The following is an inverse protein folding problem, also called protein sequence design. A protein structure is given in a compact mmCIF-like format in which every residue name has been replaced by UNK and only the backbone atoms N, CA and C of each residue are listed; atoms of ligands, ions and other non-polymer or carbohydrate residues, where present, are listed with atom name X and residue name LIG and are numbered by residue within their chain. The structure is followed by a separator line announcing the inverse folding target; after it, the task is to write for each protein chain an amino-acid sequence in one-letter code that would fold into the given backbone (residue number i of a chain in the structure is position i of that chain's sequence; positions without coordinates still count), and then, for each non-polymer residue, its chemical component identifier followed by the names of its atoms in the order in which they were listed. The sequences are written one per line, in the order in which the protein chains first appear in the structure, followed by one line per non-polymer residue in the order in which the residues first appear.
data_IF_258458595205
#
_entry.id   IF_258458595205
#
_cell.length_a   1.000
_cell.length_b   1.000
_cell.length_c   1.000
_cell.angle_alpha   90.00
_cell.angle_beta   90.00
_cell.angle_gamma   90.00
#
_symmetry.space_group_name_H-M   'P 1'
#
loop_
_entity.id
_entity.type
_entity.pdbx_description
1 polymer ?
#
# COMPACT_ATOMS: atom_id res chain seq x y z
N UNK A 1 -7.00 15.81 -11.09
CA UNK A 1 -6.09 15.43 -11.15
C UNK A 1 -4.66 16.27 -11.87
N UNK A 2 -4.20 16.29 -11.64
CA UNK A 2 -2.93 17.14 -11.96
C UNK A 2 -1.71 16.50 -12.69
N UNK A 3 -1.15 17.22 -13.66
CA UNK A 3 0.25 16.37 -14.33
C UNK A 3 1.42 17.71 -13.83
N UNK A 4 2.27 16.88 -13.09
CA UNK A 4 3.57 17.51 -12.99
C UNK A 4 5.12 16.71 -13.10
N UNK A 5 5.97 18.22 -13.36
CA UNK A 5 7.00 16.94 -13.64
C UNK A 5 7.25 16.88 -11.98
N UNK A 6 8.15 15.26 -12.25
CA UNK A 6 8.58 14.49 -11.03
C UNK A 6 10.18 14.60 -10.66
N UNK A 7 10.52 15.05 -9.99
CA UNK A 7 12.39 15.57 -9.79
C UNK A 7 12.75 14.53 -8.34
N UNK A 8 13.74 14.20 -8.39
CA UNK A 8 14.53 13.19 -7.32
C UNK A 8 14.98 14.69 -6.06
N UNK A 9 14.18 14.47 -5.45
CA UNK A 9 14.79 15.63 -4.19
C UNK A 9 16.58 15.46 -3.94
N UNK A 10 17.08 16.95 -3.91
CA UNK A 10 18.58 16.78 -4.04
C UNK A 10 18.83 17.40 -5.36
N UNK A 11 18.04 17.21 -6.65
CA UNK A 11 18.69 17.69 -7.42
C UNK A 11 18.23 19.12 -8.42
N UNK A 12 17.56 19.82 -7.31
CA UNK A 12 17.08 20.47 -7.73
C UNK A 12 15.11 20.54 -8.29
N UNK A 13 15.17 21.98 -7.83
CA UNK A 13 13.29 21.54 -8.08
C UNK A 13 12.63 22.36 -9.31
N UNK A 14 12.27 22.11 -10.79
CA UNK A 14 12.34 22.38 -11.58
C UNK A 14 11.08 23.17 -11.40
N UNK A 15 11.02 24.56 -11.44
CA UNK A 15 10.02 25.81 -11.12
C UNK A 15 9.61 26.30 -12.15
N UNK A 16 10.47 26.63 -13.34
CA UNK A 16 9.80 26.98 -14.40
C UNK A 16 10.40 26.31 -15.32
N UNK A 17 9.70 26.90 -17.02
CA UNK A 17 10.48 25.66 -18.08
C UNK A 17 11.26 25.86 -18.57
N UNK A 18 12.29 26.77 -18.34
CA UNK A 18 13.29 27.30 -18.67
C UNK A 18 14.84 26.16 -17.75
N UNK A 19 14.45 25.62 -16.89
CA UNK A 19 15.13 24.75 -15.58
C UNK A 19 15.07 23.88 -16.20
N UNK A 20 14.21 22.80 -17.11
CA UNK A 20 14.50 21.85 -18.11
C UNK A 20 15.33 21.90 -19.06
N UNK A 21 16.28 22.91 -19.55
CA UNK A 21 17.16 22.91 -20.50
C UNK A 21 18.59 22.34 -20.14
N UNK A 22 19.05 21.60 -20.88
CA UNK A 22 19.94 20.56 -20.97
C UNK A 22 19.91 19.30 -19.87
N UNK A 23 18.47 19.11 -19.54
CA UNK A 23 18.16 18.18 -18.31
C UNK A 23 17.31 16.35 -19.85
N UNK A 24 17.83 15.49 -18.65
CA UNK A 24 17.12 14.53 -19.32
C UNK A 24 16.04 14.21 -18.75
N UNK A 25 15.10 14.94 -19.83
CA UNK A 25 13.43 14.62 -19.59
C UNK A 25 13.49 13.49 -20.85
N UNK A 26 12.51 12.71 -19.72
CA UNK A 26 11.51 11.20 -20.48
C UNK A 26 10.23 11.08 -20.46
N UNK A 27 9.33 10.84 -21.08
CA UNK A 27 7.79 10.23 -21.06
C UNK A 27 7.35 9.21 -21.93
N UNK A 28 6.60 8.83 -21.37
CA UNK A 28 6.14 7.38 -22.16
C UNK A 28 5.00 7.71 -23.72
N UNK A 29 5.82 7.12 -24.78
CA UNK A 29 4.96 7.03 -26.14
C UNK A 29 3.58 7.30 -26.20
N UNK A 30 2.66 8.50 -26.46
CA UNK A 30 1.26 8.28 -26.85
C UNK A 30 0.73 8.58 -25.48
N UNK A 31 1.75 9.02 -24.73
CA UNK A 31 0.85 10.26 -23.39
C UNK A 31 0.41 11.13 -23.32
N UNK A 32 -0.44 11.87 -22.61
CA UNK A 32 -0.96 13.36 -22.66
C UNK A 32 0.07 14.05 -22.43
N UNK A 33 1.35 13.75 -21.81
CA UNK A 33 2.44 14.10 -21.15
C UNK A 33 3.22 14.81 -22.45
N UNK A 34 3.23 14.25 -23.63
CA UNK A 34 3.80 14.49 -24.86
C UNK A 34 3.40 15.66 -25.25
N UNK A 35 1.88 15.62 -25.12
CA UNK A 35 1.47 17.08 -25.58
C UNK A 35 1.97 18.43 -24.72
N UNK A 36 1.84 18.03 -23.64
CA UNK A 36 2.01 18.94 -22.54
C UNK A 36 3.71 19.64 -22.26
N UNK A 37 4.72 18.69 -23.06
CA UNK A 37 5.80 19.35 -22.98
C UNK A 37 6.28 19.93 -24.30
N UNK A 38 5.61 19.07 -25.44
CA UNK A 38 5.42 19.82 -27.00
C UNK A 38 5.01 21.29 -27.19
N UNK A 39 3.94 21.75 -26.03
CA UNK A 39 3.75 22.93 -26.08
C UNK A 39 4.25 23.82 -25.20
N UNK A 40 5.11 22.94 -24.16
CA UNK A 40 6.52 23.83 -23.28
C UNK A 40 7.94 24.17 -24.16
N UNK A 41 7.61 23.11 -25.05
CA UNK A 41 8.84 23.62 -25.97
C UNK A 41 8.90 24.35 -26.80
N UNK A 42 6.80 24.52 -27.33
CA UNK A 42 7.18 25.96 -28.12
C UNK A 42 7.30 27.25 -27.76
N UNK A 43 7.19 27.08 -26.35
CA UNK A 43 7.34 28.38 -25.42
C UNK A 43 8.34 28.64 -25.42
N UNK A 44 9.12 27.65 -24.93
CA UNK A 44 10.89 27.78 -24.58
C UNK A 44 11.67 26.20 -25.56
N UNK A 45 12.22 27.08 -26.61
CA UNK A 45 12.56 26.07 -27.55
C UNK A 45 13.92 25.35 -27.34
N UNK A 46 14.79 25.47 -26.40
CA UNK A 46 15.92 24.93 -25.56
C UNK A 46 14.90 23.77 -25.10
N UNK A 47 13.78 23.34 -24.66
CA UNK A 47 13.71 22.49 -23.81
C UNK A 47 14.05 21.20 -24.97
N UNK A 48 14.54 19.88 -24.19
CA UNK A 48 14.40 18.48 -25.13
C UNK A 48 14.02 17.63 -24.39
N UNK A 49 12.88 16.69 -24.87
CA UNK A 49 12.77 15.67 -23.90
C UNK A 49 12.29 14.60 -25.49
N UNK A 50 12.69 13.10 -24.49
CA UNK A 50 12.29 12.01 -25.42
C UNK A 50 10.98 11.07 -25.08
N UNK A 51 10.63 10.56 -25.79
CA UNK A 51 9.60 9.48 -25.94
C UNK A 51 9.92 8.25 -26.01
N UNK A 52 9.37 7.55 -24.52
CA UNK A 52 10.26 6.03 -24.76
C UNK A 52 8.95 5.13 -24.98
N UNK A 53 9.25 4.69 -25.89
CA UNK A 53 8.35 3.36 -26.19
C UNK A 53 8.26 2.03 -25.40
N UNK A 54 9.52 2.24 -24.94
CA UNK A 54 9.64 0.55 -24.12
C UNK A 54 9.69 1.00 -22.65
N UNK A 55 9.18 2.03 -21.92
CA UNK A 55 8.94 2.60 -20.46
C UNK A 55 7.47 2.90 -20.18
N UNK A 56 6.88 2.57 -19.13
CA UNK A 56 5.80 2.75 -18.77
C UNK A 56 5.89 4.00 -17.66
N UNK A 57 5.16 4.75 -17.02
CA UNK A 57 5.11 5.92 -16.66
C UNK A 57 5.68 5.59 -15.02
N UNK A 58 5.47 4.41 -13.98
CA UNK A 58 6.10 3.33 -13.53
C UNK A 58 7.60 3.79 -13.09
N UNK A 59 8.06 3.03 -14.42
CA UNK A 59 9.95 3.00 -14.79
C UNK A 59 9.99 4.36 -14.72
N UNK A 60 9.46 4.82 -15.51
CA UNK A 60 9.68 6.56 -15.28
C UNK A 60 10.01 7.09 -14.45
N UNK A 61 8.95 7.07 -13.69
CA UNK A 61 8.97 7.54 -11.73
C UNK A 61 10.31 7.24 -11.32
N UNK A 62 10.47 5.53 -11.68
CA UNK A 62 11.74 4.71 -10.87
C UNK A 62 12.95 5.38 -11.40
N UNK A 63 13.06 6.04 -12.59
CA UNK A 63 14.03 6.01 -13.31
C UNK A 63 14.58 7.18 -12.91
N UNK A 64 13.72 8.45 -12.35
CA UNK A 64 13.63 9.55 -11.80
C UNK A 64 14.40 9.49 -10.53
N UNK A 65 13.83 8.17 -9.85
CA UNK A 65 14.76 7.65 -7.98
C UNK A 65 15.78 7.19 -8.16
N UNK A 66 15.91 7.00 -9.28
CA UNK A 66 17.48 6.39 -9.35
C UNK A 66 18.71 6.85 -9.71
N UNK A 67 17.63 8.23 -10.61
CA UNK A 67 19.17 9.28 -11.19
C UNK A 67 19.19 8.98 -12.09
N UNK A 68 18.70 7.91 -13.28
CA UNK A 68 18.75 7.38 -14.64
C UNK A 68 18.56 9.14 -15.75
N UNK A 69 17.29 9.20 -15.34
CA UNK A 69 16.77 10.43 -15.72
C UNK A 69 16.93 11.93 -14.89
N UNK A 70 16.64 12.91 -15.15
CA UNK A 70 16.61 13.90 -14.52
C UNK A 70 15.03 14.27 -14.04
N UNK A 71 14.36 14.62 -15.00
CA UNK A 71 12.83 14.31 -14.99
C UNK A 71 11.87 13.87 -15.72
N UNK A 72 10.66 13.12 -15.32
CA UNK A 72 10.07 12.82 -15.87
C UNK A 72 8.61 13.43 -15.91
N UNK A 73 7.19 13.41 -16.49
CA UNK A 73 5.53 14.00 -16.18
C UNK A 73 5.24 12.59 -15.59
N UNK A 74 4.43 13.07 -14.62
CA UNK A 74 3.16 11.97 -14.17
C UNK A 74 1.76 12.33 -13.16
N UNK A 75 1.15 12.09 -12.96
CA UNK A 75 -0.62 12.58 -12.74
C UNK A 75 0.03 12.66 -11.20
N UNK A 76 -0.98 13.30 -10.22
CA UNK A 76 -0.56 13.62 -9.18
C UNK A 76 -1.27 12.55 -8.03
N UNK A 77 -1.95 11.67 -8.72
CA UNK A 77 -2.37 10.15 -8.01
C UNK A 77 -1.26 8.97 -8.21
N UNK A 78 -0.14 9.05 -9.50
CA UNK A 78 0.70 7.90 -9.60
C UNK A 78 1.61 8.72 -8.71
N UNK A 79 2.26 9.34 -8.45
CA UNK A 79 2.86 10.21 -7.50
C UNK A 79 2.95 9.74 -6.15
N UNK A 80 1.80 9.48 -5.44
CA UNK A 80 1.08 9.81 -4.15
C UNK A 80 1.40 7.86 -3.75
N UNK A 81 1.21 7.28 -4.89
CA UNK A 81 1.38 5.72 -4.77
C UNK A 81 2.63 5.64 -4.89
N UNK A 82 4.03 6.10 -6.02
CA UNK A 82 5.26 6.14 -6.14
C UNK A 82 6.55 6.47 -5.30
N UNK A 83 5.79 7.46 -4.28
CA UNK A 83 6.59 7.79 -3.00
C UNK A 83 6.67 6.86 -2.23
N UNK A 84 6.09 6.10 -2.08
CA UNK A 84 6.17 5.02 -0.98
C UNK A 84 7.08 4.20 -0.95
N UNK A 85 7.19 4.20 -2.37
CA UNK A 85 8.63 2.85 -2.92
C UNK A 85 9.60 3.85 -3.37
N UNK A 86 9.64 4.76 -4.10
CA UNK A 86 10.82 6.32 -4.41
C UNK A 86 10.27 7.81 -2.80
N UNK A 87 11.02 7.29 -1.78
CA UNK A 87 10.54 8.26 -1.00
C UNK A 87 11.63 9.46 -1.70
N UNK A 88 12.42 9.12 -2.63
CA UNK A 88 13.21 10.68 -3.14
C UNK A 88 12.28 11.96 -3.88
N UNK A 89 11.28 10.69 -4.73
CA UNK A 89 10.65 11.50 -5.84
C UNK A 89 9.63 12.93 -5.24
N UNK A 90 9.57 13.87 -5.96
CA UNK A 90 9.19 15.31 -5.34
C UNK A 90 8.55 15.58 -6.94
N UNK A 91 7.07 16.54 -6.69
CA UNK A 91 6.31 17.03 -7.81
C UNK A 91 7.00 18.69 -7.49
N UNK A 92 7.99 18.76 -8.89
CA UNK A 92 8.15 20.01 -9.42
C UNK A 92 7.44 21.16 -10.18
N UNK A 93 7.31 21.41 -10.82
CA UNK A 93 6.72 22.71 -12.43
C UNK A 93 4.99 22.00 -12.38
N UNK A 94 4.15 21.78 -12.03
CA UNK A 94 2.78 21.45 -12.41
C UNK A 94 2.39 22.33 -14.03
N UNK A 95 2.48 20.98 -14.53
CA UNK A 95 1.89 21.46 -16.12
C UNK A 95 0.22 21.96 -16.62
N UNK A 96 -0.67 20.63 -15.66
CA UNK A 96 -1.93 20.77 -15.68
C UNK A 96 -2.58 20.75 -14.35
N UNK A 97 -3.60 21.47 -14.38
CA UNK A 97 -4.49 21.22 -12.97
C UNK A 97 -6.00 20.54 -13.39
N UNK A 98 -6.43 19.88 -12.32
CA UNK A 98 -8.41 19.64 -12.58
C UNK A 98 -8.29 18.64 -13.49
N UNK A 99 -7.62 18.10 -14.34
CA UNK A 99 -7.70 17.22 -15.57
C UNK A 99 -8.41 15.86 -14.91
N UNK A 100 -10.02 15.59 -15.34
CA UNK A 100 -10.73 14.27 -15.63
C UNK A 100 -9.98 13.20 -16.17
N UNK A 101 -10.14 12.11 -15.45
CA UNK A 101 -10.14 10.91 -16.03
C UNK A 101 -10.78 10.23 -16.50
N UNK A 102 -11.41 10.80 -17.45
CA UNK A 102 -12.87 9.57 -18.14
C UNK A 102 -12.44 8.16 -19.36
N UNK A 103 -13.24 7.30 -18.75
CA UNK A 103 -13.42 6.36 -19.90
C UNK A 103 -13.11 6.67 -21.61
N UNK A 104 -12.08 6.82 -22.24
CA UNK A 104 -12.80 6.99 -23.93
C UNK A 104 -12.77 5.85 -24.35
N UNK A 105 -13.88 6.03 -25.22
CA UNK A 105 -14.59 5.73 -26.13
C UNK A 105 -14.51 5.49 -27.83
N UNK A 106 -14.97 5.03 -28.67
CA UNK A 106 -14.63 5.07 -30.16
C UNK A 106 -16.03 6.25 -30.39
N UNK A 107 -15.52 7.58 -31.24
CA UNK A 107 -17.13 7.91 -31.31
C UNK A 107 -17.36 7.15 -32.16
N UNK A 108 -18.82 7.19 -32.33
CA UNK A 108 -20.01 6.37 -33.01
C UNK A 108 -21.19 7.24 -33.34
N UNK A 109 -22.03 6.82 -34.08
CA UNK A 109 -23.24 7.76 -33.70
C UNK A 109 -24.54 6.82 -32.54
N UNK A 110 -24.11 5.59 -32.69
CA UNK A 110 -24.76 4.93 -31.74
C UNK A 110 -24.22 5.09 -30.50
N UNK A 111 -24.87 5.51 -28.96
CA UNK A 111 -24.54 5.69 -27.95
C UNK A 111 -24.94 4.82 -26.88
N UNK A 112 -25.69 3.97 -26.76
CA UNK A 112 -25.91 2.85 -26.30
C UNK A 112 -25.05 2.16 -25.07
N UNK A 113 -23.73 2.52 -25.20
CA UNK A 113 -23.04 1.72 -24.94
C UNK A 113 -22.48 2.85 -23.67
N UNK A 114 -22.14 3.82 -24.07
CA UNK A 114 -21.88 4.76 -23.62
C UNK A 114 -22.50 5.79 -22.58
N UNK A 115 -24.15 4.97 -22.87
CA UNK A 115 -25.02 5.52 -21.82
C UNK A 115 -25.21 4.35 -20.62
N UNK A 116 -24.86 3.43 -21.16
CA UNK A 116 -24.77 1.56 -19.89
C UNK A 116 -23.64 2.53 -19.36
N UNK A 117 -22.13 2.92 -19.85
CA UNK A 117 -21.22 3.35 -18.83
C UNK A 117 -21.58 4.03 -18.24
N UNK A 118 -22.18 5.33 -18.42
CA UNK A 118 -21.92 6.46 -17.18
C UNK A 118 -23.36 6.04 -16.80
N UNK A 119 -24.46 5.09 -16.87
CA UNK A 119 -25.31 4.62 -16.23
C UNK A 119 -24.61 3.64 -14.48
N UNK A 120 -23.47 2.84 -14.92
CA UNK A 120 -22.45 1.97 -14.54
C UNK A 120 -22.16 3.43 -13.05
N UNK A 121 -21.64 4.07 -14.24
CA UNK A 121 -20.35 5.09 -12.88
C UNK A 121 -21.38 5.65 -11.61
N UNK A 122 -23.07 6.22 -12.28
CA UNK A 122 -23.72 6.59 -11.32
C UNK A 122 -24.51 5.54 -10.47
N UNK A 123 -24.41 3.98 -10.84
CA UNK A 123 -24.58 3.44 -10.05
C UNK A 123 -23.76 2.91 -8.91
N UNK A 124 -22.68 2.63 -9.26
CA UNK A 124 -20.85 2.36 -8.23
C UNK A 124 -20.61 3.86 -7.50
N UNK A 125 -20.78 4.72 -8.11
CA UNK A 125 -20.73 6.31 -7.30
C UNK A 125 -21.83 6.13 -6.03
N UNK A 126 -23.17 6.15 -6.73
CA UNK A 126 -23.90 5.97 -5.35
C UNK A 126 -24.15 5.02 -4.42
N UNK A 127 -24.08 3.84 -4.40
CA UNK A 127 -23.62 2.84 -3.93
C UNK A 127 -22.13 2.77 -2.93
N UNK A 128 -21.05 3.75 -2.96
CA UNK A 128 -20.22 3.67 -2.45
C UNK A 128 -18.84 2.87 -2.96
N UNK A 129 -19.45 2.08 -3.68
CA UNK A 129 -18.60 0.97 -4.57
C UNK A 129 -17.37 1.62 -5.36
N UNK A 130 -17.53 2.54 -5.48
CA UNK A 130 -15.88 3.83 -6.68
C UNK A 130 -15.15 4.13 -5.26
N UNK A 131 -16.69 4.78 -4.19
CA UNK A 131 -15.59 5.04 -3.00
C UNK A 131 -14.37 4.21 -2.07
N UNK A 132 -14.92 2.92 -2.11
CA UNK A 132 -14.31 1.41 -2.03
C UNK A 132 -13.06 1.05 -2.86
N UNK A 133 -13.20 1.58 -4.04
CA UNK A 133 -12.18 1.04 -4.55
C UNK A 133 -10.89 2.42 -4.76
N UNK A 134 -11.49 3.33 -4.51
CA UNK A 134 -10.46 4.74 -4.87
C UNK A 134 -10.14 4.76 -3.13
N UNK A 135 -10.69 4.22 -2.45
CA UNK A 135 -9.88 4.52 -0.73
C UNK A 135 -8.99 3.04 -0.80
N UNK A 136 -9.22 1.99 -1.49
CA UNK A 136 -8.46 0.82 -1.51
C UNK A 136 -7.17 0.85 -2.06
N UNK A 137 -6.94 1.62 -3.39
CA UNK A 137 -5.74 1.57 -4.06
C UNK A 137 -5.06 3.29 -3.76
N UNK A 138 -5.45 4.44 -3.27
CA UNK A 138 -5.42 5.72 -2.86
C UNK A 138 -5.63 6.29 -1.62
N UNK A 139 -6.75 5.70 -0.88
CA UNK A 139 -6.85 5.89 0.93
C UNK A 139 -6.04 6.30 1.81
N UNK A 140 -5.28 5.56 1.89
CA UNK A 140 -4.03 5.69 2.98
C UNK A 140 -2.46 6.19 2.23
N UNK A 141 -2.45 6.39 0.89
CA UNK A 141 -1.47 7.38 -0.02
C UNK A 141 -1.40 8.80 0.22
N UNK A 142 -2.09 9.40 0.85
CA UNK A 142 -2.55 10.51 1.12
C UNK A 142 -1.42 11.26 2.11
N UNK A 143 -1.05 10.58 3.24
CA UNK A 143 -0.33 11.28 4.06
C UNK A 143 1.27 10.42 3.81
N UNK A 144 2.20 10.65 3.35
CA UNK A 144 3.72 10.59 3.25
C UNK A 144 4.23 11.32 4.46
N UNK A 145 4.74 10.03 5.09
CA UNK A 145 6.18 9.91 5.94
C UNK A 145 7.21 9.63 5.39
N UNK A 146 7.85 10.89 4.84
CA UNK A 146 8.93 10.54 4.52
C UNK A 146 10.36 10.15 5.24
N UNK A 147 10.63 10.26 6.70
CA UNK A 147 11.46 9.80 7.51
C UNK A 147 11.26 8.14 8.14
N UNK A 148 9.95 8.18 8.17
CA UNK A 148 9.33 7.01 8.50
C UNK A 148 9.67 5.86 7.04
N UNK A 149 8.66 6.48 5.66
CA UNK A 149 9.02 5.18 4.66
C UNK A 149 10.62 4.87 4.81
N UNK A 150 11.40 6.19 4.89
CA UNK A 150 12.76 5.90 4.36
C UNK A 150 13.46 4.86 5.28
N UNK A 151 13.29 4.70 6.67
CA UNK A 151 13.37 4.18 7.98
C UNK A 151 12.80 2.49 7.61
N UNK A 152 11.63 2.53 7.26
CA UNK A 152 10.92 1.04 6.91
C UNK A 152 11.87 0.34 5.86
N UNK A 153 11.85 1.20 4.53
CA UNK A 153 12.35 0.61 3.33
C UNK A 153 13.93 0.04 3.75
N UNK A 154 14.55 0.65 4.55
CA UNK A 154 15.68 0.42 5.30
C UNK A 154 15.49 -0.96 5.68
N UNK A 155 14.74 -0.96 6.89
CA UNK A 155 14.78 -1.79 8.03
C UNK A 155 14.38 -3.57 7.51
N UNK A 156 13.00 -2.96 6.43
CA UNK A 156 12.90 -3.74 5.13
C UNK A 156 13.73 -4.78 4.52
N UNK A 157 15.14 -4.09 4.33
CA UNK A 157 16.24 -4.40 3.36
C UNK A 157 17.05 -5.59 5.23
N UNK A 158 17.12 -4.95 5.63
CA UNK A 158 18.33 -5.22 6.77
C UNK A 158 17.96 -6.19 7.88
N UNK A 159 16.18 -6.11 8.43
CA UNK A 159 15.70 -7.29 9.51
C UNK A 159 14.39 -7.98 8.94
N UNK A 160 13.53 -7.50 8.18
CA UNK A 160 12.54 -8.38 7.63
C UNK A 160 13.27 -9.96 7.49
N UNK A 161 14.34 -10.15 6.64
CA UNK A 161 14.42 -11.00 6.10
C UNK A 161 15.30 -12.29 7.35
N UNK A 162 15.14 -11.61 8.91
CA UNK A 162 15.68 -12.37 10.51
C UNK A 162 14.07 -12.87 10.51
N UNK A 163 13.11 -12.61 10.26
CA UNK A 163 10.96 -13.05 10.42
C UNK A 163 10.40 -13.40 9.58
N UNK A 164 11.73 -13.16 8.50
CA UNK A 164 10.30 -13.42 7.23
C UNK A 164 9.81 -14.84 7.40
N UNK A 165 10.28 -15.81 7.62
CA UNK A 165 10.15 -17.13 7.47
C UNK A 165 9.23 -17.73 8.84
N UNK A 166 9.01 -16.53 10.04
CA UNK A 166 8.05 -16.54 11.42
C UNK A 166 6.72 -15.88 10.62
N UNK A 167 6.59 -14.95 9.92
CA UNK A 167 5.61 -14.44 9.34
C UNK A 167 4.74 -15.27 8.51
N UNK A 168 5.03 -15.83 7.22
CA UNK A 168 5.18 -16.74 6.12
C UNK A 168 4.30 -18.08 7.24
N UNK A 169 4.88 -18.82 8.48
CA UNK A 169 4.57 -20.01 8.96
C UNK A 169 3.68 -19.33 9.57
N UNK A 170 2.81 -18.25 10.10
CA UNK A 170 2.06 -17.52 10.87
C UNK A 170 1.08 -18.01 9.79
N UNK A 171 1.30 -17.09 8.50
CA UNK A 171 0.37 -17.12 7.64
C UNK A 171 -0.11 -17.90 6.98
N UNK A 172 0.89 -19.06 7.30
CA UNK A 172 0.32 -20.47 6.81
C UNK A 172 -0.76 -21.01 7.32
N UNK A 173 -0.35 -21.18 9.21
CA UNK A 173 -1.24 -21.23 10.09
C UNK A 173 -2.43 -20.46 10.37
N UNK A 174 -2.86 -19.37 10.27
CA UNK A 174 -4.03 -18.24 10.20
C UNK A 174 -4.43 -18.15 8.98
N UNK A 175 -4.09 -18.32 7.67
CA UNK A 175 -4.80 -18.19 6.25
C UNK A 175 -4.82 -16.41 6.00
N UNK A 176 -3.54 -15.88 6.75
CA UNK A 176 -3.60 -14.34 6.20
C UNK A 176 -2.34 -14.07 5.51
N UNK A 177 -1.99 -13.24 4.57
CA UNK A 177 -0.53 -12.91 3.56
C UNK A 177 0.41 -12.25 4.93
N UNK A 178 1.40 -13.11 4.54
CA UNK A 178 2.56 -12.92 5.66
C UNK A 178 2.69 -10.95 5.43
N UNK A 179 2.82 -10.44 4.48
CA UNK A 179 3.01 -9.14 4.46
C UNK A 179 1.79 -8.41 5.36
N UNK A 180 0.76 -8.72 5.12
CA UNK A 180 0.01 -8.05 6.19
C UNK A 180 0.42 -8.25 7.44
N UNK A 181 0.91 -9.30 8.06
CA UNK A 181 1.12 -9.75 9.50
C UNK A 181 2.93 -8.78 9.72
N UNK A 182 3.66 -8.64 9.03
CA UNK A 182 4.99 -8.35 8.82
C UNK A 182 4.57 -6.34 8.94
N UNK A 183 3.78 -6.28 8.07
CA UNK A 183 3.49 -4.74 8.04
C UNK A 183 2.78 -4.43 10.07
N UNK A 184 2.11 -4.89 10.11
CA UNK A 184 1.60 -4.91 11.43
C UNK A 184 2.61 -5.01 12.53
N UNK A 185 3.50 -6.00 12.30
CA UNK A 185 4.70 -6.40 13.44
C UNK A 185 5.76 -5.43 13.33
N UNK A 186 5.65 -4.56 12.15
CA UNK A 186 6.58 -3.10 11.76
C UNK A 186 5.65 -2.46 12.63
N UNK A 187 4.87 -2.08 12.27
CA UNK A 187 3.89 -0.57 12.95
C UNK A 187 3.85 -0.97 14.58
N UNK A 188 4.13 -2.17 15.05
CA UNK A 188 3.52 -2.49 16.63
C UNK A 188 5.33 -2.18 17.08
N UNK A 189 6.39 -2.80 16.39
CA UNK A 189 7.51 -2.90 16.81
C UNK A 189 9.09 -2.69 16.51
N UNK A 190 8.63 -2.43 14.79
CA UNK A 190 9.78 -1.96 13.87
C UNK A 190 10.09 -3.24 13.89
N UNK A 191 9.95 -4.50 14.11
CA UNK A 191 10.60 -5.75 13.78
C UNK A 191 11.42 -6.37 14.92
N UNK A 192 11.12 -5.76 16.35
CA UNK A 192 12.11 -5.82 17.60
C UNK A 192 11.15 -6.39 18.69
N UNK A 193 12.10 -8.17 18.70
CA UNK A 193 10.98 -8.73 19.47
C UNK A 193 10.90 -8.58 20.81
N UNK A 194 12.04 -7.76 21.42
CA UNK A 194 12.41 -7.39 22.82
C UNK A 194 11.67 -6.02 22.99
N UNK A 195 10.75 -5.57 22.05
CA UNK A 195 10.21 -4.19 21.97
C UNK A 195 8.61 -4.20 23.65
N UNK A 196 8.91 -3.28 24.43
CA UNK A 196 8.57 -3.08 25.65
C UNK A 196 8.02 -1.21 25.78
N UNK A 197 6.80 -1.57 25.63
CA UNK A 197 6.23 0.11 25.98
C UNK A 197 5.90 0.16 27.70
N UNK A 198 5.59 1.36 28.16
CA UNK A 198 5.12 1.72 29.08
C UNK A 198 3.89 1.35 30.04
N UNK A 199 3.02 1.17 28.94
CA UNK A 199 1.86 0.48 29.31
C UNK A 199 1.67 -1.27 29.23
N UNK A 200 3.09 -1.49 29.34
CA UNK A 200 3.07 -3.47 29.56
C UNK A 200 2.74 -4.33 28.37
N UNK A 201 2.77 -3.60 27.00
CA UNK A 201 2.47 -4.21 26.06
C UNK A 201 3.74 -4.65 25.42
N UNK A 202 4.43 -5.96 24.94
CA UNK A 202 5.73 -6.48 24.97
C UNK A 202 5.63 -7.52 23.15
N UNK A 203 7.02 -7.47 22.73
CA UNK A 203 6.94 -8.25 21.41
C UNK A 203 6.85 -7.69 20.48
N UNK A 204 7.24 -8.49 19.38
CA UNK A 204 7.34 -8.08 17.87
C UNK A 204 5.71 -7.60 17.03
N UNK A 205 4.53 -8.03 17.92
CA UNK A 205 3.22 -7.15 17.87
C UNK A 205 2.61 -7.44 18.77
N UNK A 206 3.24 -6.78 19.60
CA UNK A 206 3.50 -5.78 20.73
C UNK A 206 2.20 -6.24 22.11
N UNK A 207 1.92 -7.74 22.17
CA UNK A 207 0.56 -8.14 23.13
C UNK A 207 0.68 -7.43 24.78
N UNK A 208 -0.52 -7.65 25.13
CA UNK A 208 -0.90 -7.27 26.12
C UNK A 208 -0.88 -8.49 26.87
N UNK A 209 -0.15 -8.94 28.41
CA UNK A 209 -0.59 -9.96 29.05
C UNK A 209 -2.25 -10.37 28.80
N UNK A 210 -3.16 -10.00 29.34
CA UNK A 210 -4.32 -10.47 28.90
C UNK A 210 -4.68 -11.22 27.24
N UNK A 211 -4.22 -10.55 26.66
CA UNK A 211 -3.97 -10.90 25.43
C UNK A 211 -3.27 -12.14 25.13
N UNK A 212 -2.34 -12.52 25.26
CA UNK A 212 -1.40 -13.39 24.99
C UNK A 212 -1.74 -14.46 25.98
N UNK A 213 -2.73 -14.83 27.45
CA UNK A 213 -3.06 -15.60 28.10
C UNK A 213 -4.18 -15.94 27.38
N UNK A 214 -5.26 -15.56 26.70
CA UNK A 214 -6.66 -15.61 25.96
C UNK A 214 -6.29 -16.47 24.82
N UNK A 215 -4.58 -16.35 23.94
CA UNK A 215 -4.42 -17.14 22.45
C UNK A 215 -3.40 -18.09 23.12
N UNK A 216 -2.93 -18.51 24.04
CA UNK A 216 -2.05 -19.14 24.32
C UNK A 216 -0.62 -18.74 23.89
N UNK A 217 -0.29 -17.44 23.79
CA UNK A 217 0.93 -17.05 24.26
C UNK A 217 1.79 -17.05 25.50
N UNK A 218 2.69 -18.04 25.99
CA UNK A 218 3.49 -17.86 26.96
C UNK A 218 4.41 -17.10 27.11
N UNK A 219 5.61 -17.06 26.45
CA UNK A 219 6.15 -15.96 25.75
C UNK A 219 6.18 -15.01 24.95
N UNK A 220 5.66 -13.64 25.53
CA UNK A 220 5.57 -11.89 24.50
C UNK A 220 6.36 -11.91 24.03
N UNK A 221 7.73 -11.74 23.74
CA UNK A 221 9.03 -11.33 23.73
C UNK A 221 9.59 -13.28 22.51
N UNK A 222 9.13 -13.94 22.59
CA UNK A 222 9.58 -14.93 21.84
C UNK A 222 9.12 -14.23 20.48
N UNK A 223 9.57 -14.33 19.01
CA UNK A 223 9.23 -13.77 18.24
C UNK A 223 8.40 -14.62 17.22
N UNK A 224 8.34 -16.21 17.51
CA UNK A 224 7.29 -17.38 17.01
C UNK A 224 6.33 -16.83 17.56
N UNK A 225 6.13 -16.87 18.63
CA UNK A 225 4.68 -17.30 20.01
C UNK A 225 4.37 -15.69 19.98
N UNK A 226 5.11 -14.49 19.36
CA UNK A 226 4.31 -13.62 19.48
C UNK A 226 3.41 -12.74 17.63
N UNK A 227 4.14 -13.36 17.03
CA UNK A 227 3.38 -13.30 15.41
C UNK A 227 2.28 -13.94 15.56
N UNK A 228 2.32 -15.17 15.68
CA UNK A 228 1.68 -15.89 15.54
C UNK A 228 -0.06 -16.18 16.64
N UNK A 229 0.50 -14.89 17.60
CA UNK A 229 -0.62 -15.13 18.68
C UNK A 229 -1.27 -13.62 18.22
N UNK A 230 -0.17 -12.38 17.76
CA UNK A 230 -0.70 -11.39 16.42
C UNK A 230 -1.79 -11.40 15.65
N UNK A 231 -1.49 -12.54 15.13
CA UNK A 231 -2.13 -13.08 13.88
C UNK A 231 -3.28 -13.67 14.19
N UNK A 232 -3.64 -15.03 15.12
CA UNK A 232 -4.79 -15.12 16.29
C UNK A 232 -5.75 -13.83 16.45
N UNK A 233 -4.84 -13.02 16.93
CA UNK A 233 -5.85 -12.17 17.53
C UNK A 233 -6.45 -11.25 16.77
N UNK A 234 -5.85 -11.02 15.33
CA UNK A 234 -6.70 -10.00 14.23
C UNK A 234 -7.32 -11.04 13.95
N UNK A 235 -7.08 -12.16 13.28
CA UNK A 235 -8.42 -13.36 13.20
C UNK A 235 -9.40 -13.02 14.10
N UNK A 236 -9.47 -13.30 15.70
CA UNK A 236 -10.36 -12.49 16.51
C UNK A 236 -11.05 -11.64 16.40
N UNK A 237 -10.80 -10.59 15.91
CA UNK A 237 -10.98 -9.30 15.74
C UNK A 237 -12.01 -9.17 14.35
N UNK A 238 -11.16 -9.80 13.87
CA UNK A 238 -12.29 -9.96 12.08
C UNK A 238 -13.21 -10.86 12.25
N UNK A 239 -13.21 -12.01 13.21
CA UNK A 239 -14.65 -13.08 13.40
C UNK A 239 -15.77 -12.11 14.36
N UNK A 240 -15.43 -10.89 15.11
CA UNK A 240 -16.15 -10.38 15.91
C UNK A 240 -17.12 -9.23 14.95
N UNK A 241 -16.56 -9.00 14.03
CA UNK A 241 -17.25 -7.87 12.86
C UNK A 241 -18.60 -8.51 12.41
N UNK A 242 -19.41 -8.21 12.14
CA UNK A 242 -20.88 -8.18 11.69
C UNK A 242 -20.34 -9.07 10.24
N UNK A 243 -21.47 -9.98 9.66
CA UNK A 243 -21.06 -10.74 8.64
C UNK A 243 -21.15 -10.17 7.20
N UNK A 244 -21.82 -8.69 6.98
CA UNK A 244 -22.14 -7.78 6.16
C UNK A 244 -21.02 -7.05 5.60
N UNK A 245 -20.20 -7.27 6.66
CA UNK A 245 -18.53 -6.46 6.17
C UNK A 245 -17.30 -7.34 5.89
N UNK A 246 -17.39 -7.06 4.64
CA UNK A 246 -16.22 -7.77 3.71
C UNK A 246 -15.19 -7.31 3.55
N UNK A 247 -14.06 -8.08 2.77
CA UNK A 247 -13.16 -7.72 2.28
C UNK A 247 -12.91 -7.24 1.03
N UNK A 248 -11.70 -5.75 1.47
CA UNK A 248 -10.95 -5.79 2.38
C UNK A 248 -11.23 -4.67 3.71
N UNK A 249 -12.48 -4.16 3.88
CA UNK A 249 -12.57 -3.37 4.72
C UNK A 249 -12.93 -4.01 5.78
N UNK A 250 -13.20 -5.49 5.73
CA UNK A 250 -12.89 -6.43 7.39
C UNK A 250 -11.81 -6.59 7.99
N UNK A 251 -10.64 -6.30 6.90
CA UNK A 251 -9.62 -6.20 7.97
C UNK A 251 -8.87 -4.80 8.51
N UNK A 252 -9.08 -3.77 7.45
CA UNK A 252 -9.34 -2.41 7.96
C UNK A 252 -9.78 -1.95 9.25
N UNK A 253 -11.12 -2.56 9.69
CA UNK A 253 -11.92 -2.85 10.89
C UNK A 253 -11.53 -3.62 11.47
N UNK A 254 -10.48 -4.37 11.51
CA UNK A 254 -10.10 -5.45 12.69
C UNK A 254 -8.76 -5.06 12.75
N UNK A 255 -7.76 -4.23 11.80
CA UNK A 255 -6.70 -3.77 12.72
C UNK A 255 -7.09 -2.49 13.42
N UNK A 256 -8.47 -1.53 13.08
CA UNK A 256 -8.99 -0.27 14.12
C UNK A 256 -9.15 -1.21 15.14
N UNK A 257 -9.75 -2.44 15.53
CA UNK A 257 -10.44 -2.82 16.44
C UNK A 257 -9.14 -3.67 17.47
N UNK A 258 -7.64 -3.95 16.82
CA UNK A 258 -6.83 -4.39 17.10
C UNK A 258 -5.64 -3.26 17.97
N UNK A 259 -5.79 -2.01 17.38
CA UNK A 259 -5.29 -0.97 18.11
C UNK A 259 -6.44 -0.28 19.29
N UNK A 260 -7.13 0.35 19.01
CA UNK A 260 -7.95 0.89 20.02
C UNK A 260 -9.44 0.12 20.52
N UNK A 261 -9.47 -1.14 20.69
CA UNK A 261 -10.20 -2.27 20.61
C UNK A 261 -11.77 -2.12 20.00
N UNK A 262 -12.55 -3.22 19.68
CA UNK A 262 -13.50 -3.29 19.39
C UNK A 262 -15.02 -2.41 19.58
N UNK A 263 -14.83 -2.06 21.19
CA UNK A 263 -15.80 -1.19 21.50
C UNK A 263 -16.20 0.12 20.99
N UNK A 264 -14.65 0.83 21.16
CA UNK A 264 -14.68 1.91 19.82
C UNK A 264 -15.05 2.26 18.35
N UNK A 265 -14.49 1.12 17.60
CA UNK A 265 -15.18 0.23 16.51
C UNK A 265 -16.88 0.41 15.85
N UNK A 266 -16.73 -0.78 17.44
CA UNK A 266 -19.07 -0.14 17.27
C UNK A 266 -19.79 0.99 17.56
N UNK A 267 -18.81 1.60 18.26
CA UNK A 267 -18.94 3.58 18.29
C UNK A 267 -18.98 4.10 17.71
N UNK A 268 -17.51 4.07 16.28
CA UNK A 268 -17.68 4.89 15.32
C UNK A 268 -18.70 4.74 14.20
N UNK A 269 -19.00 3.13 13.74
CA UNK A 269 -19.94 2.74 13.10
C UNK A 269 -21.18 3.01 13.60
N UNK A 270 -21.64 2.81 15.09
CA UNK A 270 -22.99 3.67 15.11
C UNK A 270 -23.09 5.34 14.44
N UNK A 271 -22.27 6.07 14.82
CA UNK A 271 -22.39 6.85 14.61
C UNK A 271 -22.42 7.50 13.05
N UNK A 272 -21.69 6.59 12.31
CA UNK A 272 -21.45 6.27 11.02
C UNK A 272 -23.25 6.14 10.44
N UNK A 273 -23.56 5.33 10.91
CA UNK A 273 -25.00 4.68 10.49
C UNK A 273 -25.83 5.74 10.95
N UNK A 274 -25.90 6.13 12.21
CA UNK A 274 -26.72 7.72 12.57
C UNK A 274 -26.73 8.90 11.79
N UNK A 275 -25.58 9.19 11.12
CA UNK A 275 -25.70 10.14 9.89
C UNK A 275 -25.97 9.68 8.38
N UNK A 276 -26.19 8.67 8.23
CA UNK A 276 -26.60 7.92 7.05
C UNK A 276 -25.74 7.46 6.29
N UNK A 277 -24.61 7.38 6.86
CA UNK A 277 -23.39 6.65 6.06
C UNK A 277 -23.03 4.71 6.10
N UNK A 278 -22.82 4.38 5.23
CA UNK A 278 -22.31 3.32 5.02
C UNK A 278 -21.64 2.44 6.10
N UNK A 279 -22.29 1.89 7.04
CA UNK A 279 -21.11 1.45 8.39
C UNK A 279 -20.60 0.50 7.56
N UNK A 280 -20.46 0.10 6.81
CA UNK A 280 -19.81 -1.73 6.35
C UNK A 280 -18.39 -1.11 5.31
N UNK A 281 -18.18 0.19 5.11
CA UNK A 281 -16.98 0.93 4.49
C UNK A 281 -16.50 1.26 5.16
N UNK A 282 -14.83 0.88 5.36
CA UNK A 282 -13.55 1.77 5.82
C UNK A 282 -13.79 3.18 5.84
N UNK A 283 -13.67 3.57 4.72
CA UNK A 283 -13.49 5.03 4.25
C UNK A 283 -15.34 5.82 4.50
N UNK A 284 -16.12 5.96 4.85
CA UNK A 284 -17.36 6.38 5.43
C UNK A 284 -17.59 5.92 6.25
N UNK A 285 -16.85 5.01 7.25
CA UNK A 285 -16.66 5.16 8.62
C UNK A 285 -14.92 6.28 9.35
N UNK A 286 -13.99 5.81 9.28
CA UNK A 286 -12.93 6.64 9.26
C UNK A 286 -12.72 7.68 9.88
N UNK A 287 -13.60 9.01 9.19
CA UNK A 287 -14.25 10.18 9.97
C UNK A 287 -14.64 10.28 11.11
N UNK A 288 -15.29 8.93 11.43
CA UNK A 288 -15.94 8.88 12.77
C UNK A 288 -15.16 8.42 14.24
N UNK A 289 -14.08 8.16 13.61
CA UNK A 289 -13.56 8.11 15.03
C UNK A 289 -12.69 8.94 15.38
N UNK A 290 -12.20 10.21 14.42
CA UNK A 290 -12.28 11.65 14.90
C UNK A 290 -13.45 12.40 15.78
N UNK A 291 -14.57 12.09 15.52
CA UNK A 291 -15.81 12.27 16.21
C UNK A 291 -15.44 11.83 17.58
N UNK A 292 -15.49 10.46 17.78
CA UNK A 292 -14.97 10.28 19.21
C UNK A 292 -13.69 10.75 19.88
N UNK A 293 -13.25 11.86 19.93
CA UNK A 293 -12.72 12.69 20.45
C UNK A 293 -13.30 13.54 21.31
N UNK A 294 -13.94 14.16 20.38
CA UNK A 294 -15.19 15.45 20.66
C UNK A 294 -16.40 15.32 21.88
N UNK A 295 -16.25 15.80 23.45
CA UNK A 295 -17.56 15.89 23.74
C UNK A 295 -19.06 16.01 23.17
N UNK A 296 -19.57 16.31 22.53
CA UNK A 296 -20.26 16.29 22.19
C UNK A 296 -21.18 14.66 21.80
N UNK A 297 -19.56 14.09 20.69
CA UNK A 297 -20.25 13.09 20.23
C UNK A 297 -19.70 11.40 20.96
N UNK A 298 -18.65 12.17 21.75
CA UNK A 298 -18.30 10.99 22.79
C UNK A 298 -18.86 10.19 23.95
N UNK A 299 -19.75 11.37 24.57
CA UNK A 299 -20.92 11.18 25.53
C UNK A 299 -22.25 10.52 25.16
N UNK A 300 -22.17 10.83 23.69
CA UNK A 300 -23.56 9.80 23.29
C UNK A 300 -23.19 7.99 22.83
N UNK A 301 -21.60 8.19 22.48
CA UNK A 301 -21.23 6.54 22.45
C UNK A 301 -21.18 5.95 23.81
N UNK A 302 -20.98 4.02 23.87
CA UNK A 302 -21.61 3.74 24.74
C UNK A 302 -20.17 3.17 25.42
N UNK A 303 -18.69 3.60 24.88
CA UNK A 303 -17.64 3.22 25.79
C UNK A 303 -16.33 4.85 25.88
N UNK A 304 -17.80 5.95 25.42
CA UNK A 304 -16.93 7.11 25.64
C UNK A 304 -15.72 7.27 24.82
N UNK A 305 -14.83 8.83 25.49
CA UNK A 305 -13.43 8.87 24.64
C UNK A 305 -13.13 8.10 23.99
N UNK A 306 -12.33 7.94 22.94
CA UNK A 306 -11.29 7.30 22.16
C UNK A 306 -10.31 8.34 21.62
N UNK A 307 -9.08 7.92 21.45
CA UNK A 307 -7.54 8.89 20.54
C UNK A 307 -7.97 8.63 19.14
N UNK A 308 -8.85 9.25 18.73
CA UNK A 308 -10.01 9.05 17.64
C UNK A 308 -8.86 9.00 16.42
N UNK A 309 -7.72 9.73 16.14
CA UNK A 309 -6.52 9.62 15.16
C UNK A 309 -5.59 8.77 15.14
N UNK A 310 -5.38 8.09 16.48
CA UNK A 310 -4.42 6.92 16.25
C UNK A 310 -5.07 5.41 15.49
N UNK A 311 -6.10 4.97 15.85
CA UNK A 311 -6.61 3.71 14.74
C UNK A 311 -6.54 4.14 13.48
N UNK A 312 -7.11 5.54 13.08
CA UNK A 312 -6.94 5.87 11.51
C UNK A 312 -5.35 5.75 10.99
N UNK A 313 -4.54 6.46 11.74
CA UNK A 313 -3.26 6.24 11.36
C UNK A 313 -2.71 4.71 11.88
N UNK A 314 -3.07 4.73 13.09
CA UNK A 314 -2.37 2.92 12.31
C UNK A 314 -2.81 1.45 11.22
N UNK A 315 -4.14 2.42 10.75
CA UNK A 315 -4.47 1.34 9.83
C UNK A 315 -4.23 1.92 8.68
N UNK A 316 -3.63 3.30 8.30
CA UNK A 316 -2.90 3.79 7.07
C UNK A 316 -1.93 3.21 6.92
N UNK A 317 -1.44 3.57 8.08
CA UNK A 317 0.24 3.04 8.71
C UNK A 317 0.38 1.67 7.80
N UNK A 318 -0.21 0.73 8.58
CA UNK A 318 0.17 -0.64 8.09
C UNK A 318 -0.54 -1.00 7.18
N UNK A 319 -1.21 -0.49 5.85
CA UNK A 319 -1.73 -0.14 4.60
C UNK A 319 -0.89 0.32 3.87
N UNK A 320 -0.27 0.61 4.33
CA UNK A 320 1.12 1.73 3.39
C UNK A 320 2.19 0.29 3.54
N UNK A 321 2.80 -0.12 4.47
CA UNK A 321 3.83 -0.90 4.59
C UNK A 321 3.31 -2.57 4.19
N UNK A 322 2.02 -2.62 4.04
CA UNK A 322 1.60 -3.96 3.05
C UNK A 322 1.95 -3.41 1.85
N UNK A 323 1.14 -2.06 1.41
CA UNK A 323 1.47 -2.31 -0.10
C UNK A 323 3.04 -2.29 -0.42
N UNK A 324 3.99 -1.27 0.55
CA UNK A 324 4.80 -1.31 -0.17
C UNK A 324 6.08 -2.74 0.06
N UNK A 325 5.96 -3.99 0.68
CA UNK A 325 5.42 -5.34 1.14
C UNK A 325 5.21 -6.22 -0.04
N UNK A 326 4.10 -6.10 -0.61
CA UNK A 326 3.57 -6.59 -1.69
C UNK A 326 4.41 -6.25 -3.23
N UNK A 327 4.71 -4.96 -3.37
CA UNK A 327 5.50 -4.03 -4.57
C UNK A 327 6.43 -4.83 -4.50
N UNK A 328 7.33 -5.14 -3.01
CA UNK A 328 8.64 -5.35 -2.97
C UNK A 328 8.50 -6.98 -3.14
N UNK A 329 7.83 -8.06 -3.04
CA UNK A 329 7.94 -9.08 -3.34
C UNK A 329 7.65 -9.68 -4.77
N UNK A 330 6.56 -9.01 -5.43
CA UNK A 330 6.27 -8.69 -6.75
C UNK A 330 7.47 -8.36 -7.69
N UNK A 331 8.18 -7.52 -7.43
CA UNK A 331 9.81 -6.88 -7.90
C UNK A 331 10.57 -8.02 -7.99
N UNK A 332 10.88 -9.32 -6.97
CA UNK A 332 11.28 -9.89 -6.74
C UNK A 332 11.09 -11.51 -7.52
N UNK A 333 9.78 -11.91 -7.48
CA UNK A 333 9.35 -12.70 -8.22
C UNK A 333 9.83 -12.60 -9.49
N UNK A 334 9.93 -10.95 -10.35
CA UNK A 334 9.83 -10.73 -11.64
C UNK A 334 11.16 -10.93 -11.75
N UNK A 335 12.12 -10.35 -11.08
CA UNK A 335 13.65 -10.19 -11.25
C UNK A 335 13.96 -12.01 -11.36
N UNK A 336 13.62 -12.89 -10.68
CA UNK A 336 14.30 -14.09 -10.30
C UNK A 336 13.22 -15.22 -11.85
N UNK A 337 12.24 -14.91 -12.26
CA UNK A 337 11.39 -14.82 -13.55
C UNK A 337 12.49 -14.60 -14.55
N UNK A 338 12.90 -13.47 -14.92
CA UNK A 338 13.87 -12.98 -15.59
C UNK A 338 15.35 -13.98 -15.94
N UNK A 339 15.56 -14.08 -14.65
CA UNK A 339 16.95 -14.91 -14.43
C UNK A 339 17.02 -16.81 -14.82
N UNK A 340 15.53 -17.18 -14.81
CA UNK A 340 15.36 -18.56 -14.67
C UNK A 340 15.61 -18.65 -16.40
N UNK A 341 16.46 -20.07 -16.28
CA UNK A 341 16.23 -20.38 -18.15
C UNK A 341 14.70 -20.70 -18.27
N UNK A 342 14.50 -20.05 -20.30
CA UNK A 342 13.17 -20.55 -20.40
C UNK A 342 13.01 -21.96 -20.61
N UNK A 343 12.01 -22.41 -19.53
CA UNK A 343 11.78 -23.69 -19.10
C UNK A 343 11.39 -24.89 -20.40
N UNK A 344 12.19 -25.63 -20.47
CA UNK A 344 12.43 -26.81 -21.49
C UNK A 344 11.29 -27.51 -21.06
N UNK A 345 10.20 -27.10 -22.11
CA UNK A 345 9.34 -27.91 -22.80
C UNK A 345 9.57 -29.37 -22.72
N UNK A 346 9.81 -30.31 -21.59
CA UNK A 346 9.86 -31.47 -21.93
C UNK A 346 8.58 -32.00 -22.47
N UNK A 347 8.27 -32.23 -23.92
CA UNK A 347 7.22 -33.45 -23.96
C UNK A 347 7.17 -34.46 -23.11
N UNK A 348 6.33 -34.33 -21.87
CA UNK A 348 5.98 -35.75 -21.09
C UNK A 348 5.39 -36.70 -22.33
N UNK A 349 6.66 -37.69 -22.26
CA UNK A 349 6.17 -39.23 -23.15
C UNK A 349 5.54 -39.80 -21.93
N UNK A 350 4.05 -40.20 -21.41
CA UNK A 350 4.26 -40.53 -20.48
C UNK A 350 4.59 -42.66 -20.20
N UNK A 351 5.09 -42.67 -19.40
CA UNK A 351 5.04 -44.36 -18.61
C UNK A 351 5.36 -44.15 -17.11
N UNK A 352 4.73 -44.86 -16.19
CA UNK A 352 4.76 -44.93 -14.55
C UNK A 352 5.99 -45.77 -14.15
N UNK A 353 6.69 -45.55 -12.87
CA UNK A 353 6.75 -45.68 -11.74
C UNK A 353 7.30 -45.26 -10.60
N UNK A 354 6.78 -45.72 -9.30
CA UNK A 354 6.96 -45.27 -8.06
C UNK A 354 8.48 -44.87 -7.99
N UNK A 355 8.39 -44.03 -6.66
CA UNK A 355 9.42 -43.84 -5.70
C UNK A 355 9.94 -42.35 -5.14
N UNK A 356 8.99 -42.31 -3.28
CA UNK A 356 9.29 -41.36 -2.33
C UNK A 356 10.75 -41.32 -2.42
N UNK A 357 11.57 -40.03 -2.05
CA UNK A 357 12.11 -39.72 -0.61
C UNK A 357 12.41 -38.20 -0.50
N UNK A 358 11.56 -37.66 0.54
CA UNK A 358 12.54 -36.73 1.20
C UNK A 358 13.19 -36.31 0.55
N UNK A 359 13.43 -34.73 0.26
CA UNK A 359 14.76 -33.93 0.71
C UNK A 359 14.60 -32.74 0.63
N UNK A 360 14.96 -31.99 1.81
CA UNK A 360 15.73 -30.89 2.70
C UNK A 360 15.17 -29.62 1.58
N UNK A 361 14.95 -28.54 2.05
CA UNK A 361 15.36 -27.54 1.30
C UNK A 361 16.91 -26.83 2.09
N UNK A 362 17.36 -25.89 1.31
CA UNK A 362 18.19 -24.83 1.66
C UNK A 362 18.26 -24.01 0.50
N UNK A 363 18.76 -23.07 0.92
CA UNK A 363 19.26 -21.57 0.09
C UNK A 363 18.04 -20.64 -0.61
N UNK A 364 16.71 -20.40 0.01
CA UNK A 364 16.30 -18.98 -0.60
C UNK A 364 16.43 -17.55 -0.27
N UNK A 365 17.24 -17.94 1.21
CA UNK A 365 16.91 -16.61 1.95
C UNK A 365 18.50 -15.90 1.59
N UNK A 366 19.76 -16.21 1.25
CA UNK A 366 21.20 -15.81 0.59
C UNK A 366 20.99 -15.11 -0.80
N UNK A 367 20.22 -15.20 -1.31
CA UNK A 367 19.97 -14.60 -2.78
C UNK A 367 18.86 -13.34 -3.15
N UNK A 368 18.03 -13.67 -2.25
CA UNK A 368 17.18 -12.54 -1.82
C UNK A 368 18.39 -11.25 -1.17
N UNK A 369 18.89 -11.74 -0.33
CA UNK A 369 19.63 -10.05 -0.05
C UNK A 369 21.06 -9.82 -1.11
N UNK A 370 21.63 -9.76 -2.17
CA UNK A 370 21.93 -9.28 -2.74
C UNK A 370 21.77 -8.51 -3.64
N UNK A 371 19.48 -8.63 -4.03
CA UNK A 371 19.49 -7.87 -5.31
C UNK A 371 18.42 -6.69 -5.08
N UNK A 372 18.25 -6.55 -3.23
CA UNK A 372 17.46 -5.60 -2.44
C UNK A 372 18.57 -4.49 -2.19
N UNK A 373 19.75 -4.66 -2.30
CA UNK A 373 21.06 -3.43 -2.26
C UNK A 373 21.53 -2.61 -3.56
N UNK A 374 20.88 -3.13 -5.08
CA UNK A 374 20.75 -2.36 -6.15
C UNK A 374 19.57 -1.71 -6.45
N UNK A 375 18.70 -1.35 -5.25
CA UNK A 375 17.62 -0.65 -5.17
C UNK A 375 18.26 0.61 -4.08
#
# INVERSE_FOLDING_TARGET
VSQSLIYKRGQGKPRKPVDLIGKRVEVGVGTSYVDRLARLQAEEPGIVFSENPNADVAELILAVARGDIDYTVADSHLVKIYRNLAPEIRRGLELSSGDSLPWAMPRRRDHSLADQVNAYFRKIHDNGQLSRIMDRYYGHTGRFDYVGTHRFLRDARSKLPLYRELFENAANATGMDWRLLAAIGYQESRWNPSAVSPTGVRGIMMLTQRTASVIGVDDRIDPAQSIVGGADYLNRMKRRLPAEITEPDRTWFALAAYNVGFGHVRDARRLAAADGQDSRLWVHVRPYFEKLTQRRWYTQAKHGYAPGWEPVMYVENVRNYYDILRWLDWKLEQEQRKQSPPANIVKVRSQPDSGNPSQSAPARSKEFLQKIAAF
#
